data_IF_922839220396
#
_entry.id   IF_922839220396
#
_cell.length_a   1.000
_cell.length_b   1.000
_cell.length_c   1.000
_cell.angle_alpha   90.00
_cell.angle_beta   90.00
_cell.angle_gamma   90.00
#
_symmetry.space_group_name_H-M   'P 1'
#
loop_
_entity.id
_entity.type
_entity.pdbx_description
1 polymer ?
#
# COMPACT_ATOMS: atom_id res chain seq x y z
N UNK A 1 -7.91 3.80 -2.40
CA UNK A 1 -7.86 4.84 -1.12
C UNK A 1 -6.55 5.22 -0.65
N UNK A 2 -6.16 6.37 -0.35
CA UNK A 2 -5.19 6.78 -0.35
C UNK A 2 -5.01 6.68 1.89
N UNK A 3 -3.82 6.13 2.31
CA UNK A 3 -3.63 6.01 3.47
C UNK A 3 -2.56 7.03 3.59
N UNK A 4 -2.63 7.45 4.92
CA UNK A 4 -1.79 8.89 5.52
C UNK A 4 -1.49 8.04 6.89
N UNK A 5 -0.34 9.17 7.47
CA UNK A 5 0.33 8.78 8.41
C UNK A 5 0.73 7.47 8.89
N UNK A 6 1.83 7.55 10.01
CA UNK A 6 2.13 6.44 10.15
C UNK A 6 1.81 4.92 10.96
N UNK A 7 2.27 3.87 10.57
CA UNK A 7 2.01 2.69 11.14
C UNK A 7 2.18 2.48 12.30
N UNK A 8 1.72 1.74 13.37
CA UNK A 8 2.29 1.33 14.72
C UNK A 8 3.59 0.76 14.65
N UNK A 9 4.52 1.35 15.57
CA UNK A 9 5.96 1.27 15.54
C UNK A 9 6.68 1.83 15.07
N UNK A 10 5.90 2.79 13.55
CA UNK A 10 7.18 3.55 12.76
C UNK A 10 7.56 4.18 14.13
N UNK A 11 9.01 4.78 13.82
CA UNK A 11 10.26 5.91 14.12
C UNK A 11 9.30 7.38 14.04
N UNK A 12 8.84 7.90 15.19
CA UNK A 12 8.95 9.23 15.37
C UNK A 12 9.81 10.01 14.57
N UNK A 13 8.98 11.13 13.99
CA UNK A 13 10.14 12.03 13.05
C UNK A 13 10.86 11.46 11.96
N UNK A 14 10.62 9.70 11.06
CA UNK A 14 10.86 9.51 10.53
C UNK A 14 9.58 9.92 9.29
N UNK A 15 10.25 10.03 7.83
CA UNK A 15 9.36 10.19 6.60
C UNK A 15 8.49 9.04 7.32
N UNK A 16 7.20 9.24 6.62
CA UNK A 16 5.95 8.29 6.23
C UNK A 16 5.56 8.92 5.06
N UNK A 17 5.80 8.33 3.89
CA UNK A 17 5.46 8.77 2.62
C UNK A 17 3.85 8.29 2.35
N UNK A 18 2.81 8.71 2.04
CA UNK A 18 1.39 8.64 1.69
C UNK A 18 1.56 7.46 0.59
N UNK A 19 0.37 5.99 0.94
CA UNK A 19 0.69 5.09 0.30
C UNK A 19 -0.82 4.98 -0.69
N UNK A 20 -0.86 4.56 -1.81
CA UNK A 20 -2.33 4.02 -2.54
C UNK A 20 -2.16 3.01 -2.80
N UNK A 21 -3.63 2.66 -2.54
CA UNK A 21 -4.20 0.88 -2.71
C UNK A 21 -5.61 1.28 -3.06
N UNK A 22 -6.02 0.47 -3.94
CA UNK A 22 -7.25 0.23 -4.39
C UNK A 22 -8.21 -1.36 -3.69
N UNK A 23 -8.97 -1.54 -3.47
CA UNK A 23 -10.36 -1.79 -2.30
C UNK A 23 -11.25 -2.53 -3.30
N UNK A 24 -11.95 -3.43 -2.75
CA UNK A 24 -12.90 -3.73 -3.63
C UNK A 24 -13.22 -4.93 -2.70
N UNK A 25 -14.59 -4.42 -1.48
CA UNK A 25 -15.64 -5.54 -0.29
C UNK A 25 -16.28 -6.38 -0.90
N UNK A 26 -16.93 -6.57 -1.71
CA UNK A 26 -17.81 -7.03 -2.53
C UNK A 26 -16.55 -8.36 -2.65
N UNK A 27 -15.61 -8.22 -3.31
CA UNK A 27 -14.67 -9.33 -3.33
C UNK A 27 -13.73 -9.25 -2.32
N UNK A 28 -13.40 -8.87 -1.14
CA UNK A 28 -12.57 -8.98 0.11
C UNK A 28 -11.36 -9.15 -0.67
N UNK A 29 -10.83 -8.16 -1.74
CA UNK A 29 -9.51 -8.19 -2.32
C UNK A 29 -8.88 -6.59 -2.46
N UNK A 30 -7.65 -6.80 -2.15
CA UNK A 30 -7.09 -5.25 -2.59
C UNK A 30 -5.49 -5.17 -3.22
N UNK A 31 -5.33 -4.16 -3.76
CA UNK A 31 -3.63 -3.95 -3.90
C UNK A 31 -2.89 -3.77 -3.27
N UNK A 32 -1.68 -4.56 -3.00
CA UNK A 32 -0.54 -3.89 -2.35
C UNK A 32 -0.28 -2.66 -2.41
N UNK A 33 -0.30 -1.93 -0.99
CA UNK A 33 0.53 -0.17 -1.22
C UNK A 33 1.19 -0.22 -1.76
N UNK A 34 1.45 1.23 -2.56
CA UNK A 34 2.46 1.27 -3.38
C UNK A 34 2.42 3.24 -3.11
N UNK A 35 3.95 3.47 -3.37
CA UNK A 35 3.91 4.54 -3.72
C UNK A 35 3.53 5.70 -5.09
N UNK A 36 3.42 5.01 -5.97
CA UNK A 36 2.84 5.11 -7.21
C UNK A 36 1.51 4.73 -7.54
N UNK A 37 0.71 5.47 -8.45
CA UNK A 37 -0.97 5.42 -7.93
C UNK A 37 -0.49 4.93 -9.35
N UNK A 38 0.09 4.95 -10.45
CA UNK A 38 0.00 3.97 -11.81
C UNK A 38 0.19 2.40 -11.81
N UNK A 39 1.25 2.21 -10.34
CA UNK A 39 1.38 0.83 -10.14
C UNK A 39 0.49 0.06 -9.54
N UNK A 40 -0.45 0.72 -8.53
CA UNK A 40 -1.43 0.49 -7.61
C UNK A 40 -2.70 0.05 -8.76
N UNK A 41 -3.10 1.54 -10.27
CA UNK A 41 -3.88 0.89 -10.83
C UNK A 41 -3.76 -0.04 -11.66
N UNK A 42 -2.18 -0.38 -12.30
CA UNK A 42 -1.92 -1.56 -13.08
C UNK A 42 -2.12 -2.90 -12.37
N UNK A 43 -1.89 -2.96 -11.07
CA UNK A 43 -2.13 -4.27 -10.29
C UNK A 43 -4.24 -4.30 -10.18
N UNK A 44 -4.57 -3.53 -10.22
CA UNK A 44 -6.04 -3.51 -9.88
C UNK A 44 -6.56 -3.73 -11.46
N UNK A 45 -6.21 -3.18 -12.50
CA UNK A 45 -6.96 -3.57 -13.58
C UNK A 45 -6.76 -4.45 -14.96
N UNK A 46 -4.88 -5.34 -14.35
CA UNK A 46 -4.40 -6.39 -15.12
C UNK A 46 -5.14 -7.26 -14.75
N UNK A 47 -5.66 -8.33 -15.38
CA UNK A 47 -5.82 -9.54 -14.53
C UNK A 47 -5.19 -10.58 -14.87
N UNK A 48 -3.53 -10.51 -15.89
CA UNK A 48 -2.88 -10.93 -15.53
C UNK A 48 -1.86 -11.02 -14.54
N UNK A 49 -2.41 -9.56 -13.15
CA UNK A 49 -1.89 -9.47 -12.13
C UNK A 49 -2.66 -9.36 -11.25
N UNK A 50 -4.06 -10.48 -11.36
CA UNK A 50 -4.77 -10.65 -10.04
C UNK A 50 -4.22 -11.50 -8.98
N UNK A 51 -3.23 -12.34 -9.36
CA UNK A 51 -2.59 -12.80 -8.07
C UNK A 51 -1.33 -12.01 -6.94
N UNK A 52 -1.43 -11.04 -7.43
CA UNK A 52 -0.20 -10.14 -6.09
C UNK A 52 -1.60 -9.59 -5.60
N UNK A 53 -2.95 -9.89 -5.69
CA UNK A 53 -4.12 -8.83 -4.67
C UNK A 53 -4.03 -9.71 -3.75
N UNK A 54 -4.52 -8.84 -2.45
CA UNK A 54 -4.26 -9.62 -1.34
C UNK A 54 -5.66 -9.34 -0.21
N UNK A 55 -5.86 -10.31 0.37
CA UNK A 55 -7.12 -10.38 0.98
C UNK A 55 -7.41 -8.71 1.94
N UNK A 56 -8.53 -8.05 1.67
CA UNK A 56 -8.45 -7.05 2.36
C UNK A 56 -7.64 -6.82 3.91
N UNK A 57 -8.59 -7.76 4.43
CA UNK A 57 -7.99 -8.24 6.03
C UNK A 57 -6.39 -7.98 6.46
N UNK A 58 -5.64 -8.13 4.95
CA UNK A 58 -4.02 -7.77 5.10
C UNK A 58 -3.42 -6.61 4.77
N UNK A 59 -4.62 -5.66 4.66
CA UNK A 59 -3.91 -4.44 3.89
C UNK A 59 -3.01 -3.43 5.35
N UNK A 60 -3.73 -3.56 6.48
CA UNK A 60 -2.80 -2.90 7.31
C UNK A 60 -1.11 -3.36 7.66
N UNK A 61 -1.04 -4.61 7.56
CA UNK A 61 0.14 -5.40 7.40
C UNK A 61 0.88 -5.40 6.17
N UNK A 62 0.56 -4.97 5.27
CA UNK A 62 0.91 -4.65 3.76
C UNK A 62 1.37 -3.56 3.84
N UNK A 63 0.84 -2.28 4.19
CA UNK A 63 1.36 -1.25 4.84
C UNK A 63 2.29 -0.89 5.58
N UNK A 64 2.61 -2.15 6.69
CA UNK A 64 3.66 -2.12 7.34
C UNK A 64 4.83 -2.15 6.67
N UNK A 65 5.01 -2.99 5.53
CA UNK A 65 5.80 -3.83 5.45
C UNK A 65 6.05 -2.99 4.09
N UNK A 66 5.30 -2.47 3.73
CA UNK A 66 5.75 -1.67 2.02
C UNK A 66 6.64 -0.66 2.85
N UNK A 67 6.21 0.31 4.04
CA UNK A 67 6.61 1.30 4.55
C UNK A 67 8.29 0.72 5.23
N UNK A 68 8.70 -0.49 5.73
CA UNK A 68 9.56 -0.63 6.47
C UNK A 68 10.65 -1.11 5.10
N UNK A 69 10.44 -1.07 3.92
CA UNK A 69 11.24 -1.34 2.78
C UNK A 69 11.84 -0.25 1.83
N UNK A 70 10.33 1.25 2.27
CA UNK A 70 10.86 2.53 1.78
C UNK A 70 12.05 2.84 2.06
N UNK A 71 13.44 3.60 1.46
CA UNK A 71 13.87 4.30 1.89
C UNK A 71 13.79 5.76 2.55
N UNK A 72 14.34 6.02 3.37
CA UNK A 72 14.30 7.35 4.26
C UNK A 72 14.35 8.55 3.04
N UNK A 73 14.50 8.53 2.10
CA UNK A 73 15.36 9.39 0.97
C UNK A 73 13.63 10.61 0.59
N UNK A 74 12.50 9.75 0.69
CA UNK A 74 11.04 10.57 0.29
C UNK A 74 10.07 11.27 1.20
N UNK A 75 10.97 12.29 1.68
CA UNK A 75 10.51 13.77 2.25
C UNK A 75 10.85 14.96 0.88
N UNK A 76 9.70 15.06 0.52
CA UNK A 76 10.01 16.06 -0.22
C UNK A 76 9.10 17.02 -0.11
#
# INVERSE_FOLDING_TARGET
>A
MTTTGAPTGHQLGAPCPALVHFECHLCQKATVPSTSLAIAELRWTDPGLAALLIPISHLARARGAVLARLPAQHAA
#
